data_IF_638326035361
#
_entry.id   IF_638326035361
#
_cell.length_a   1.000
_cell.length_b   1.000
_cell.length_c   1.000
_cell.angle_alpha   90.00
_cell.angle_beta   90.00
_cell.angle_gamma   90.00
#
_symmetry.space_group_name_H-M   'P 1'
#
loop_
_entity.id
_entity.type
_entity.pdbx_description
1 polymer ?
#
# COMPACT_ATOMS: atom_id res chain seq x y z
N UNK A 1 8.98 15.23 -9.27
CA UNK A 1 8.13 13.85 -8.83
C UNK A 1 8.77 13.12 -9.74
N UNK A 2 8.87 11.95 -8.80
CA UNK A 2 9.49 10.72 -9.20
C UNK A 2 8.56 9.91 -9.06
N UNK A 3 7.78 8.89 -9.66
CA UNK A 3 7.26 7.64 -9.46
C UNK A 3 7.67 6.20 -9.06
N UNK A 4 7.74 6.34 -7.82
CA UNK A 4 8.23 5.52 -7.13
C UNK A 4 7.13 4.84 -5.72
N UNK A 5 5.74 5.05 -5.44
CA UNK A 5 4.98 4.54 -4.70
C UNK A 5 3.98 4.11 -5.71
N UNK A 6 3.55 2.57 -5.34
CA UNK A 6 2.39 1.61 -5.83
C UNK A 6 0.99 1.39 -4.61
N UNK A 7 0.09 1.82 -4.83
CA UNK A 7 -0.67 1.75 -4.02
C UNK A 7 -1.61 0.24 -4.11
N UNK A 8 -2.04 -0.77 -3.38
CA UNK A 8 -2.39 -1.63 -3.30
C UNK A 8 -3.87 -1.74 -2.44
N UNK A 9 -5.58 -1.76 -3.02
CA UNK A 9 -6.45 -1.73 -1.98
C UNK A 9 -6.37 -3.33 -1.59
N UNK A 10 -6.48 -2.61 0.02
CA UNK A 10 -6.73 -4.21 0.89
C UNK A 10 -8.21 -5.28 0.56
N UNK A 11 -9.19 -4.60 -0.21
CA UNK A 11 -10.31 -4.92 -0.50
C UNK A 11 -10.83 -5.92 -1.39
N UNK A 12 -9.78 -5.21 -2.38
CA UNK A 12 -9.56 -6.00 -3.76
C UNK A 12 -8.07 -5.46 -4.34
N UNK A 13 -8.27 -6.47 -5.37
CA UNK A 13 -7.03 -6.78 -5.57
C UNK A 13 -6.07 -5.62 -6.60
N UNK A 14 -7.21 -4.71 -6.80
CA UNK A 14 -6.75 -3.13 -7.20
C UNK A 14 -5.48 -2.38 -6.74
N UNK A 15 -4.59 -2.50 -7.52
CA UNK A 15 -3.55 -1.72 -7.89
C UNK A 15 -2.86 -0.69 -8.67
N UNK A 16 -2.59 0.55 -8.44
CA UNK A 16 -2.00 1.77 -8.96
C UNK A 16 -0.74 1.52 -9.72
N UNK A 17 -0.83 2.63 -10.41
CA UNK A 17 0.47 2.49 -11.33
C UNK A 17 1.64 2.63 -10.47
N UNK A 18 2.90 2.63 -10.69
CA UNK A 18 4.10 3.55 -9.90
C UNK A 18 3.68 5.36 -10.07
N UNK A 19 3.17 5.42 -9.14
CA UNK A 19 2.86 7.10 -9.12
C UNK A 19 3.77 8.14 -8.07
N UNK A 20 3.93 9.04 -7.92
CA UNK A 20 4.11 9.86 -6.44
C UNK A 20 3.31 9.66 -5.44
N UNK A 21 3.64 9.47 -4.06
CA UNK A 21 3.00 9.47 -2.92
C UNK A 21 1.71 10.02 -3.32
N UNK A 22 1.41 11.32 -3.39
CA UNK A 22 0.29 12.42 -3.56
C UNK A 22 -0.69 11.44 -4.20
N UNK A 23 -0.06 11.38 -5.37
CA UNK A 23 -0.95 10.79 -6.55
C UNK A 23 -1.73 9.58 -6.08
N UNK A 24 -0.79 8.53 -6.00
CA UNK A 24 -0.94 7.34 -5.32
C UNK A 24 -2.15 7.28 -4.52
N UNK A 25 -1.78 7.81 -3.25
CA UNK A 25 -2.39 8.46 -2.12
C UNK A 25 -4.15 8.86 -2.32
N UNK A 26 -4.12 9.91 -3.27
CA UNK A 26 -5.42 10.30 -4.13
C UNK A 26 -6.08 9.40 -5.09
N UNK A 27 -5.30 8.64 -5.52
CA UNK A 27 -5.97 7.41 -6.16
C UNK A 27 -6.53 6.28 -6.00
N UNK A 28 -5.87 5.61 -4.55
CA UNK A 28 -6.40 4.91 -3.97
C UNK A 28 -7.50 5.33 -3.01
N UNK A 29 -7.65 6.98 -2.18
CA UNK A 29 -8.88 7.12 -2.07
C UNK A 29 -9.90 7.17 -3.08
N UNK A 30 -9.78 7.66 -4.15
CA UNK A 30 -10.30 7.60 -5.03
C UNK A 30 -11.31 6.57 -5.02
N UNK A 31 -10.50 5.38 -5.39
CA UNK A 31 -10.71 4.28 -5.20
C UNK A 31 -11.81 3.72 -4.62
N UNK A 32 -11.28 3.80 -3.09
CA UNK A 32 -12.08 3.16 -1.86
C UNK A 32 -13.34 4.16 -2.02
N UNK A 33 -13.69 5.38 -2.19
CA UNK A 33 -15.02 6.11 -2.31
C UNK A 33 -16.16 5.57 -3.52
N UNK A 34 -15.16 5.02 -4.78
CA UNK A 34 -16.05 4.40 -5.76
C UNK A 34 -16.49 2.87 -5.04
N UNK A 35 -15.28 2.35 -5.18
CA UNK A 35 -15.29 0.70 -5.14
C UNK A 35 -15.83 -0.10 -3.75
N UNK A 36 -15.38 1.24 -2.31
CA UNK A 36 -15.92 0.48 -1.08
C UNK A 36 -16.39 1.43 -0.32
N UNK A 37 -17.75 1.92 -1.47
CA UNK A 37 -18.39 3.09 0.05
C UNK A 37 -18.76 2.72 1.89
N UNK A 38 -18.26 3.84 2.13
CA UNK A 38 -18.07 3.29 3.66
C UNK A 38 -17.53 2.05 4.81
N UNK A 39 -16.17 1.67 3.38
CA UNK A 39 -15.35 0.82 4.11
C UNK A 39 -14.28 2.20 4.39
N UNK A 40 -13.07 1.81 5.28
CA UNK A 40 -11.96 2.43 5.45
C UNK A 40 -11.28 2.64 4.50
N UNK A 41 -10.16 3.10 4.13
CA UNK A 41 -9.36 2.78 3.62
C UNK A 41 -7.84 1.94 3.93
N UNK A 42 -7.61 0.52 4.39
CA UNK A 42 -7.04 -0.41 4.78
C UNK A 42 -5.77 -0.49 3.44
N UNK A 43 -5.64 -0.14 2.79
CA UNK A 43 -4.84 -0.19 1.71
C UNK A 43 -3.37 -0.62 2.13
N UNK A 44 -2.23 -1.04 1.35
CA UNK A 44 -0.89 -1.37 1.75
C UNK A 44 -0.28 -0.33 0.40
N UNK A 45 0.76 0.13 0.27
CA UNK A 45 2.11 0.20 -0.37
C UNK A 45 3.40 -0.37 -0.65
N UNK A 46 3.53 0.08 -1.72
CA UNK A 46 5.03 -0.33 -2.33
C UNK A 46 5.44 0.54 -2.52
N UNK A 47 7.07 0.41 -2.14
CA UNK A 47 8.08 1.92 -2.65
C UNK A 47 9.18 1.19 -3.50
N UNK A 48 9.19 1.83 -4.88
CA UNK A 48 10.17 1.18 -6.11
C UNK A 48 11.51 1.50 -5.22
N UNK A 49 12.73 0.85 -4.66
CA UNK A 49 13.49 0.63 -4.40
C UNK A 49 14.67 0.61 -5.24
N UNK A 50 14.96 1.39 -6.25
CA UNK A 50 16.18 1.66 -7.14
C UNK A 50 17.57 0.94 -6.00
N UNK A 51 17.86 -0.38 -5.87
CA UNK A 51 18.78 -0.73 -5.71
C UNK A 51 19.26 -0.64 -3.94
N UNK A 52 18.53 -1.09 -3.00
CA UNK A 52 19.16 -1.62 -1.93
C UNK A 52 17.94 -2.84 -1.24
N UNK A 53 18.40 -4.19 -1.17
CA UNK A 53 17.78 -5.25 -0.28
C UNK A 53 16.33 -5.20 0.53
N UNK A 54 16.18 -6.63 0.26
CA UNK A 54 14.17 -6.69 0.81
C UNK A 54 14.54 -6.68 2.35
N UNK A 55 14.33 -5.27 3.16
CA UNK A 55 14.14 -5.16 4.44
C UNK A 55 12.25 -5.23 5.24
N UNK A 56 12.07 -6.15 4.54
CA UNK A 56 10.33 -6.32 5.37
C UNK A 56 10.08 -7.39 5.13
N UNK A 57 10.56 -8.49 6.26
CA UNK A 57 10.29 -9.72 7.48
C UNK A 57 9.64 -9.50 8.56
N UNK A 58 8.39 -8.94 8.09
CA UNK A 58 7.43 -9.02 8.81
C UNK A 58 7.66 -10.37 10.12
N UNK A 59 8.31 -10.21 11.20
CA UNK A 59 8.33 -10.81 12.40
C UNK A 59 7.52 -10.55 13.59
N UNK A 60 6.71 -10.41 13.77
CA UNK A 60 5.77 -10.88 14.96
C UNK A 60 6.60 -11.58 15.30
N UNK A 61 6.75 -11.13 16.88
CA UNK A 61 7.67 -11.63 17.58
C UNK A 61 6.21 -11.87 18.93
N UNK A 62 5.70 -12.75 18.35
CA UNK A 62 4.45 -13.47 19.51
C UNK A 62 5.85 -14.63 20.38
N UNK A 63 6.28 -13.64 21.13
CA UNK A 63 6.81 -14.30 22.70
C UNK A 63 5.59 -14.66 23.28
N UNK A 64 5.19 -15.72 23.34
CA UNK A 64 5.20 -16.83 24.43
C UNK A 64 4.44 -16.78 25.40
N UNK A 65 3.77 -17.70 25.67
CA UNK A 65 3.26 -17.99 26.77
C UNK A 65 3.06 -19.70 26.63
N UNK A 66 2.87 -20.78 27.62
CA UNK A 66 3.16 -20.58 29.31
C UNK A 66 4.08 -20.97 29.70
#
# INVERSE_FOLDING_TARGET
>A
MTAKFRYRCGECGHRTRWLDDREGAQRLERHYRRCHPGVEPGGDFEIRRDGQRPGCLGVFLRTDRP
#
